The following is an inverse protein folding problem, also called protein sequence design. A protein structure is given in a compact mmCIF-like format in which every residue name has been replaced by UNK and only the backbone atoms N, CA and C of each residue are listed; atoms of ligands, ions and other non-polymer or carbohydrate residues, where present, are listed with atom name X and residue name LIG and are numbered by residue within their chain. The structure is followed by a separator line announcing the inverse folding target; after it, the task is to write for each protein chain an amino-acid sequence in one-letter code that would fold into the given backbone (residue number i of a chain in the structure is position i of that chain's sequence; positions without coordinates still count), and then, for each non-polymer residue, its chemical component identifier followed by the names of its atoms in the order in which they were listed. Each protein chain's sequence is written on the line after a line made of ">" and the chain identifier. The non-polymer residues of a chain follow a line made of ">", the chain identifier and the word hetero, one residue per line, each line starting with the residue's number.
data_IF_373917969208
#
_entry.id   IF_373917969208
#
_cell.length_a   1.000
_cell.length_b   1.000
_cell.length_c   1.000
_cell.angle_alpha   90.00
_cell.angle_beta   90.00
_cell.angle_gamma   90.00
#
_symmetry.space_group_name_H-M   'P 1'
#
loop_
_entity.id
_entity.type
_entity.pdbx_description
1 polymer ?
#
# COMPACT_ATOMS: atom_id res chain seq x y z
N UNK A 1 29.06 -9.92 -6.20
CA UNK A 1 27.84 -10.09 -6.98
C UNK A 1 26.84 -9.33 -5.95
N UNK A 2 26.04 -8.31 -7.16
CA UNK A 2 25.65 -7.52 -6.52
C UNK A 2 24.17 -7.93 -6.32
N UNK A 3 23.69 -8.04 -4.91
CA UNK A 3 22.62 -8.64 -4.56
C UNK A 3 21.38 -7.37 -4.86
N UNK A 4 20.99 -7.05 -5.88
CA UNK A 4 19.98 -6.71 -6.53
C UNK A 4 18.27 -7.57 -5.81
N UNK A 5 17.72 -6.68 -5.02
CA UNK A 5 16.69 -7.18 -4.74
C UNK A 5 16.27 -8.31 -5.52
N UNK A 6 15.26 -9.49 -5.41
CA UNK A 6 14.39 -10.77 -5.45
C UNK A 6 13.98 -10.02 -6.56
N UNK A 7 12.94 -9.03 -6.19
CA UNK A 7 12.05 -8.09 -6.70
C UNK A 7 12.78 -7.15 -8.07
N UNK A 8 13.77 -6.45 -7.86
CA UNK A 8 14.02 -6.04 -8.87
C UNK A 8 14.58 -6.84 -10.47
N UNK A 9 15.11 -7.92 -10.05
CA UNK A 9 15.35 -9.28 -10.63
C UNK A 9 14.15 -9.59 -11.59
N UNK A 10 13.04 -9.74 -10.60
CA UNK A 10 11.94 -10.57 -11.41
C UNK A 10 11.03 -9.55 -12.70
N UNK A 11 11.12 -7.99 -12.00
CA UNK A 11 10.58 -6.78 -12.52
C UNK A 11 11.15 -6.88 -13.77
N UNK A 12 12.93 -7.17 -13.84
CA UNK A 12 13.47 -7.07 -15.37
C UNK A 12 13.07 -8.43 -15.85
N UNK A 13 13.13 -9.52 -15.38
CA UNK A 13 12.43 -10.70 -16.50
C UNK A 13 11.21 -10.22 -16.83
N UNK A 14 9.71 -9.70 -16.21
CA UNK A 14 8.92 -9.83 -16.75
C UNK A 14 8.94 -8.53 -18.30
N UNK A 15 9.71 -7.50 -17.69
CA UNK A 15 9.81 -6.89 -18.68
C UNK A 15 10.53 -7.17 -19.99
N UNK A 16 11.60 -8.01 -20.09
CA UNK A 16 11.80 -8.57 -20.93
C UNK A 16 11.38 -9.61 -21.97
N UNK A 17 10.54 -10.60 -20.87
CA UNK A 17 9.66 -11.41 -21.56
C UNK A 17 8.22 -10.84 -22.51
N UNK A 18 7.75 -9.22 -21.58
CA UNK A 18 6.89 -8.74 -22.13
C UNK A 18 7.24 -8.40 -23.80
N UNK A 19 8.35 -7.65 -23.50
CA UNK A 19 9.18 -7.26 -25.12
C UNK A 19 9.39 -7.98 -26.01
N UNK A 20 9.74 -9.43 -25.73
CA UNK A 20 9.82 -10.58 -26.47
C UNK A 20 8.38 -11.37 -26.88
N UNK A 21 7.49 -11.37 -26.24
CA UNK A 21 6.16 -11.54 -26.42
C UNK A 21 5.67 -10.49 -27.64
N UNK A 22 5.53 -8.85 -27.69
CA UNK A 22 5.19 -7.92 -28.61
C UNK A 22 6.38 -8.08 -29.85
N UNK A 23 7.45 -8.45 -29.41
CA UNK A 23 8.07 -8.99 -31.39
C UNK A 23 7.79 -10.03 -31.74
N UNK A 24 7.03 -11.10 -31.12
CA UNK A 24 6.75 -12.26 -31.44
C UNK A 24 5.26 -12.27 -32.32
N UNK A 25 4.42 -11.01 -31.84
CA UNK A 25 3.49 -11.02 -31.77
C UNK A 25 2.82 -9.60 -32.53
N UNK A 26 3.91 -8.85 -32.77
CA UNK A 26 3.88 -7.41 -33.61
C UNK A 26 2.50 -6.43 -33.11
N UNK A 27 2.03 -7.24 -31.85
CA UNK A 27 1.17 -6.23 -31.05
C UNK A 27 1.80 -5.47 -29.65
N UNK A 28 1.21 -4.15 -29.46
CA UNK A 28 1.75 -3.61 -28.25
C UNK A 28 0.71 -3.75 -27.29
N UNK A 29 1.30 -4.31 -25.82
CA UNK A 29 0.84 -5.02 -24.77
C UNK A 29 0.88 -3.78 -23.58
N UNK A 30 0.39 -2.67 -23.79
CA UNK A 30 0.60 -1.40 -22.97
C UNK A 30 -0.24 -1.61 -21.77
N UNK A 31 -1.15 -2.49 -22.05
CA UNK A 31 -1.96 -2.70 -20.24
C UNK A 31 -1.10 -3.70 -19.72
N UNK A 32 0.05 -4.73 -20.34
CA UNK A 32 1.05 -5.23 -19.73
C UNK A 32 1.72 -4.81 -18.97
N UNK A 33 2.30 -3.45 -19.85
CA UNK A 33 3.36 -2.13 -19.24
C UNK A 33 3.18 -1.89 -17.89
N UNK A 34 1.81 -1.47 -18.05
CA UNK A 34 1.15 -0.32 -17.04
C UNK A 34 0.63 -1.31 -15.44
N UNK A 35 0.43 -2.88 -15.99
CA UNK A 35 0.26 -3.65 -14.81
C UNK A 35 1.67 -4.06 -14.36
N UNK A 36 2.81 -3.83 -14.93
CA UNK A 36 4.19 -5.04 -14.53
C UNK A 36 4.83 -3.08 -13.74
N UNK A 37 4.84 -2.14 -14.42
CA UNK A 37 4.80 -0.52 -13.99
C UNK A 37 4.04 -0.41 -11.98
N UNK A 38 3.11 -0.67 -12.44
CA UNK A 38 1.85 -0.50 -10.56
C UNK A 38 2.63 -1.43 -9.96
N UNK A 39 2.63 -3.04 -10.28
CA UNK A 39 3.20 -3.47 -9.40
C UNK A 39 4.67 -3.56 -8.87
N UNK A 40 5.63 -3.16 -9.78
CA UNK A 40 6.93 -2.72 -9.65
C UNK A 40 7.22 -1.69 -8.58
N UNK A 41 5.95 -0.31 -8.79
CA UNK A 41 6.17 0.96 -7.63
C UNK A 41 5.52 0.36 -6.17
N UNK A 42 4.63 -0.68 -6.37
CA UNK A 42 3.96 -1.04 -4.96
C UNK A 42 4.62 -2.02 -4.01
N UNK A 43 5.53 -2.79 -4.83
CA UNK A 43 7.10 -3.64 -4.24
C UNK A 43 7.62 -2.88 -3.54
N UNK A 44 7.99 -1.56 -3.96
CA UNK A 44 8.85 -0.50 -3.41
C UNK A 44 8.02 0.42 -2.11
N UNK A 45 6.94 0.48 -2.41
CA UNK A 45 6.13 0.76 -0.83
C UNK A 45 5.86 -0.09 0.00
N UNK A 46 5.99 -0.99 0.14
CA UNK A 46 6.61 -2.40 1.25
C UNK A 46 7.58 -2.03 2.00
N UNK A 47 7.84 -0.83 3.33
CA UNK A 47 8.72 -0.77 4.06
C UNK A 47 9.99 -2.00 4.02
N UNK A 48 10.58 -2.02 3.33
CA UNK A 48 11.74 -3.46 3.97
C UNK A 48 11.34 -3.69 5.33
N UNK A 49 10.96 -4.74 5.84
CA UNK A 49 10.50 -5.14 7.14
C UNK A 49 12.06 -5.37 8.40
N UNK A 50 11.04 -4.06 9.34
CA UNK A 50 12.09 -3.51 10.30
C UNK A 50 12.72 -5.10 10.46
N UNK A 51 13.95 -5.05 10.26
CA UNK A 51 15.31 -6.12 10.74
C UNK A 51 14.97 -6.27 11.90
N UNK A 52 15.18 -5.73 12.83
CA UNK A 52 14.79 -5.71 14.42
C UNK A 52 13.23 -6.30 14.51
N UNK A 53 13.96 -7.65 15.25
CA UNK A 53 12.75 -8.74 15.87
C UNK A 53 12.92 -7.82 17.51
N UNK A 54 11.90 -6.87 17.20
CA UNK A 54 11.21 -6.29 18.42
C UNK A 54 11.07 -7.20 19.42
N UNK A 55 10.59 -7.19 20.77
CA UNK A 55 10.13 -8.23 21.94
C UNK A 55 9.28 -7.20 21.89
N UNK A 56 7.79 -7.87 23.03
CA UNK A 56 6.52 -7.21 22.73
C UNK A 56 6.55 -5.61 23.67
N UNK A 57 7.48 -5.73 24.80
CA UNK A 57 7.95 -4.33 25.50
C UNK A 57 8.39 -3.45 24.08
N UNK A 58 8.81 -3.70 23.80
CA UNK A 58 9.77 -2.40 22.83
C UNK A 58 8.52 -2.37 21.38
N UNK A 59 7.82 -3.00 21.09
CA UNK A 59 6.07 -3.14 20.66
C UNK A 59 5.35 -1.96 21.54
N UNK A 60 5.26 -2.47 22.56
CA UNK A 60 4.48 -1.73 22.93
C UNK A 60 4.55 0.57 23.16
N UNK A 61 6.26 0.39 23.51
CA UNK A 61 6.50 1.80 23.69
C UNK A 61 6.84 1.97 21.99
N UNK A 62 6.98 1.84 21.10
CA UNK A 62 7.16 2.28 19.34
C UNK A 62 5.70 2.37 19.28
N UNK A 63 4.25 1.42 19.89
CA UNK A 63 2.99 2.26 19.65
C UNK A 63 2.49 3.10 20.37
N UNK A 64 3.39 3.16 21.79
CA UNK A 64 2.70 4.29 22.60
C UNK A 64 3.80 6.11 22.16
N UNK A 65 4.64 5.53 21.84
CA UNK A 65 5.18 7.07 20.58
C UNK A 65 4.68 6.95 19.15
N UNK A 66 4.34 6.27 18.60
CA UNK A 66 3.22 6.61 17.27
C UNK A 66 1.99 7.50 17.96
N UNK A 67 1.54 6.78 19.10
CA UNK A 67 0.20 7.26 19.29
C UNK A 67 0.04 8.96 19.57
N UNK A 68 1.29 9.03 20.60
CA UNK A 68 1.58 10.70 21.01
C UNK A 68 1.86 11.15 19.59
N UNK A 69 2.79 11.10 18.98
CA UNK A 69 2.78 11.59 17.10
C UNK A 69 1.29 12.01 16.57
N UNK A 70 0.72 10.99 16.67
CA UNK A 70 -1.36 10.96 16.64
C UNK A 70 -1.84 11.87 17.07
N UNK A 71 -1.41 11.93 18.27
CA UNK A 71 -1.85 13.10 19.31
C UNK A 71 -1.38 14.48 18.68
N UNK A 72 -0.16 14.69 18.38
CA UNK A 72 0.02 15.81 17.95
C UNK A 72 -0.12 16.55 16.71
N UNK A 73 -0.05 15.54 15.95
CA UNK A 73 -0.60 15.73 14.36
C UNK A 73 -2.13 15.97 14.46
N UNK A 74 -3.35 15.34 14.99
CA UNK A 74 -4.57 15.93 15.05
C UNK A 74 -4.58 17.08 15.59
N UNK A 75 -3.86 17.62 16.92
CA UNK A 75 -3.46 19.06 17.33
C UNK A 75 -3.21 19.76 16.30
N UNK A 76 -2.50 19.68 15.45
CA UNK A 76 -1.64 20.44 14.74
C UNK A 76 -2.97 20.61 13.23
N UNK A 77 -3.49 19.62 13.12
CA UNK A 77 -4.84 19.54 12.05
C UNK A 77 -5.99 20.52 12.48
N UNK A 78 -6.12 20.10 14.02
CA UNK A 78 -7.58 20.67 14.41
C UNK A 78 -6.62 22.52 14.45
N UNK A 79 -5.79 22.92 14.72
CA UNK A 79 -5.14 24.72 14.50
C UNK A 79 -5.45 24.58 13.18
N UNK A 80 -4.89 24.43 12.48
CA UNK A 80 -4.91 24.79 10.88
C UNK A 80 -6.63 24.68 10.33
N UNK A 81 -6.88 23.17 10.58
CA UNK A 81 -8.37 23.49 10.25
C UNK A 81 -9.58 24.69 11.12
N UNK A 82 -9.00 24.89 11.76
CA UNK A 82 -9.30 26.25 12.46
C UNK A 82 -9.02 27.51 11.94
N UNK A 83 -7.79 27.91 11.65
CA UNK A 83 -7.04 28.85 11.07
C UNK A 83 -7.39 28.95 9.60
N UNK A 84 -8.31 27.70 8.76
CA UNK A 84 -8.33 27.91 7.25
C UNK A 84 -8.84 26.58 6.85
N UNK A 85 -10.30 27.20 7.07
CA UNK A 85 -11.87 26.04 6.61
C UNK A 85 -11.47 25.01 5.35
N UNK A 86 -11.00 25.93 4.51
CA UNK A 86 -10.42 25.53 3.42
C UNK A 86 -9.35 24.30 3.03
N UNK A 87 -8.58 23.77 4.08
CA UNK A 87 -7.75 23.06 4.34
C UNK A 87 -8.26 21.66 4.83
N UNK A 88 -9.54 21.93 5.62
CA UNK A 88 -10.27 20.59 6.05
C UNK A 88 -10.82 19.40 4.53
N UNK A 89 -11.07 20.48 3.27
CA UNK A 89 -11.57 19.68 2.51
C UNK A 89 -10.26 19.16 1.79
N UNK A 90 -8.85 19.77 1.66
CA UNK A 90 -7.78 19.51 0.65
C UNK A 90 -7.44 18.15 1.61
N UNK A 91 -7.21 18.03 3.10
CA UNK A 91 -6.89 17.29 3.93
C UNK A 91 -7.78 16.11 3.81
N UNK A 92 -9.05 16.13 3.84
CA UNK A 92 -10.27 14.86 3.55
C UNK A 92 -10.36 14.28 2.23
N UNK A 93 -9.66 14.87 0.96
CA UNK A 93 -9.31 14.47 0.10
C UNK A 93 -8.33 13.30 -0.09
N UNK A 94 -7.67 13.86 0.77
CA UNK A 94 -5.52 13.05 0.80
C UNK A 94 -6.00 12.20 1.54
N UNK A 95 -6.81 12.03 2.85
CA UNK A 95 -7.00 11.05 3.45
C UNK A 95 -8.18 10.13 2.75
N UNK A 96 -8.90 10.45 1.94
CA UNK A 96 -9.80 9.11 1.17
C UNK A 96 -8.48 8.82 0.32
N UNK A 97 -7.44 9.04 -0.39
CA UNK A 97 -6.91 8.62 -0.94
C UNK A 97 -5.97 7.39 -0.53
N UNK A 98 -5.59 8.01 1.21
CA UNK A 98 -4.76 7.01 1.82
C UNK A 98 -5.72 5.77 2.34
N UNK A 99 -6.96 6.22 2.56
CA UNK A 99 -7.96 4.82 2.76
C UNK A 99 -8.03 4.14 1.78
N UNK A 100 -8.42 4.73 0.39
CA UNK A 100 -7.78 3.51 -0.73
C UNK A 100 -6.80 2.60 -0.64
N UNK A 101 -5.49 3.46 -0.55
CA UNK A 101 -4.58 2.33 0.15
C UNK A 101 -4.47 1.23 0.85
N UNK A 102 -5.35 1.08 1.90
CA UNK A 102 -5.17 0.56 3.22
C UNK A 102 -6.18 -0.84 2.86
N UNK A 103 -6.66 -0.65 1.52
CA UNK A 103 -7.88 -1.61 1.26
C UNK A 103 -9.03 -1.91 2.07
N UNK A 104 -10.62 -2.31 1.08
CA UNK A 104 -11.66 -2.65 2.18
C UNK A 104 -10.83 -3.21 3.06
N UNK A 105 -10.96 -3.24 4.37
CA UNK A 105 -10.39 -4.34 5.91
C UNK A 105 -11.79 -4.99 5.49
N UNK A 106 -11.81 -6.30 4.98
CA UNK A 106 -12.57 -7.18 5.11
C UNK A 106 -13.75 -7.66 6.50
N UNK A 107 -14.86 -6.89 6.59
CA UNK A 107 -15.59 -7.17 7.51
C UNK A 107 -16.51 -8.52 6.86
N UNK A 108 -15.88 -9.22 7.47
CA UNK A 108 -16.90 -10.81 6.96
C UNK A 108 -18.02 -10.91 7.42
N UNK A 109 -18.95 -10.70 6.46
CA UNK A 109 -20.12 -11.20 6.61
C UNK A 109 -20.60 -12.51 6.78
N UNK A 110 -20.46 -12.50 7.98
CA UNK A 110 -20.96 -14.22 9.01
C UNK A 110 -22.56 -14.20 8.51
N UNK A 111 -22.76 -15.18 7.19
CA UNK A 111 -23.86 -15.30 7.12
C UNK A 111 -23.16 -16.75 7.19
N UNK A 112 -23.34 -17.66 8.32
CA UNK A 112 -23.15 -19.06 8.21
C UNK A 112 -25.09 -19.74 8.29
N UNK A 113 -25.27 -20.62 7.84
CA UNK A 113 -26.63 -21.44 7.92
C UNK A 113 -27.65 -21.16 7.31
N UNK A 114 -28.62 -21.91 6.05
CA UNK A 114 -28.88 -23.00 6.30
C UNK A 114 -29.43 -24.01 5.00
N UNK A 115 -28.97 -25.46 4.68
CA UNK A 115 -29.67 -25.98 4.03
C UNK A 115 -29.86 -26.09 2.71
N UNK A 116 -29.42 -27.58 1.69
CA UNK A 116 -29.72 -28.12 0.70
C UNK A 116 -31.07 -28.72 1.19
N UNK A 117 -32.06 -28.96 0.32
CA UNK A 117 -32.53 -30.48 -0.29
C UNK A 117 -32.37 -30.32 -1.98
N UNK A 118 -32.97 -30.80 -2.52
CA UNK A 118 -32.38 -32.41 -2.71
C UNK A 118 -32.00 -32.60 -4.43
#
# INVERSE_FOLDING_TARGET
>A
MQNAAPDAQLFQLLSGLLHQVEALTNDEEVGLRSKIEALGLEVTKVPSSSTRHLDELEIAKELDKLSMKLDDVDEMISSTVASDPHVQSLLSASADERRNFAGPTGEGDARESEKAPM
#
